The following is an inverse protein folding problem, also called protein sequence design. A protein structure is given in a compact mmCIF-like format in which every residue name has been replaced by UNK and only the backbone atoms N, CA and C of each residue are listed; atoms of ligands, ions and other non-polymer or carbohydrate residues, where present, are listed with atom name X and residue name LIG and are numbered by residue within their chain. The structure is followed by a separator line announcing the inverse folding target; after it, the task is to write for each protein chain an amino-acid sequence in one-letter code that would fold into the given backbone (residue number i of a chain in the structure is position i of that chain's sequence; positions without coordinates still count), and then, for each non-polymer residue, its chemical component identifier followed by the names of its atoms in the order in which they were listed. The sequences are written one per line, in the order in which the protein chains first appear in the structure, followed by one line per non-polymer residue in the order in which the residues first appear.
data_IF_052430127083
#
_entry.id   IF_052430127083
#
_cell.length_a   1.000
_cell.length_b   1.000
_cell.length_c   1.000
_cell.angle_alpha   90.00
_cell.angle_beta   90.00
_cell.angle_gamma   90.00
#
_symmetry.space_group_name_H-M   'P 1'
#
loop_
_entity.id
_entity.type
_entity.pdbx_description
1 polymer ?
#
# COMPACT_ATOMS: atom_id res chain seq x y z
N UNK A 1 0.68 -12.74 19.97
CA UNK A 1 -0.07 -13.27 18.71
C UNK A 1 -0.33 -11.37 18.48
N UNK A 2 -0.27 -11.11 17.41
CA UNK A 2 -0.94 -9.47 17.12
C UNK A 2 -1.97 -8.90 17.09
N UNK A 3 -2.91 -9.53 17.77
CA UNK A 3 -4.51 -9.62 18.21
C UNK A 3 -5.26 -9.14 16.95
N UNK A 4 -4.91 -9.31 15.73
CA UNK A 4 -5.86 -9.04 14.37
C UNK A 4 -6.66 -9.98 14.39
N UNK A 5 -8.04 -9.39 13.85
CA UNK A 5 -9.34 -10.84 13.41
C UNK A 5 -8.79 -11.43 11.90
N UNK A 6 -8.42 -12.56 12.19
CA UNK A 6 -8.53 -13.36 11.21
C UNK A 6 -9.44 -14.46 10.94
N UNK A 7 -9.13 -14.92 9.51
CA UNK A 7 -9.90 -16.02 8.84
C UNK A 7 -9.63 -16.84 8.77
N UNK A 8 -9.71 -18.18 9.16
CA UNK A 8 -9.33 -19.87 8.29
C UNK A 8 -8.72 -19.69 6.62
N UNK A 9 -7.71 -20.06 6.19
CA UNK A 9 -7.13 -20.32 5.38
C UNK A 9 -5.77 -20.65 5.33
N UNK A 10 -5.22 -21.37 4.12
CA UNK A 10 -3.95 -21.21 3.82
C UNK A 10 -3.30 -20.45 2.48
N UNK A 11 -2.93 -19.25 2.10
CA UNK A 11 -2.16 -18.65 3.49
C UNK A 11 -2.91 -17.97 3.93
N UNK A 12 -2.60 -17.91 5.75
CA UNK A 12 -3.50 -16.96 6.81
C UNK A 12 -3.76 -16.15 6.33
N UNK A 13 -5.26 -15.30 6.70
CA UNK A 13 -6.03 -14.15 6.43
C UNK A 13 -6.60 -13.76 7.19
N UNK A 14 -6.19 -12.31 7.24
CA UNK A 14 -6.83 -10.85 7.98
C UNK A 14 -8.18 -10.62 7.61
N UNK A 15 -8.79 -10.17 8.45
CA UNK A 15 -10.47 -9.41 8.33
C UNK A 15 -9.83 -8.02 8.51
N UNK A 16 -10.42 -7.30 7.21
CA UNK A 16 -10.24 -5.72 7.08
C UNK A 16 -12.04 -5.11 7.66
N UNK A 17 -11.68 -3.79 7.71
CA UNK A 17 -12.91 -2.90 8.71
C UNK A 17 -13.42 -3.21 9.74
N UNK A 18 -12.57 -3.86 10.34
CA UNK A 18 -12.50 -4.42 11.90
C UNK A 18 -11.74 -3.17 12.68
N UNK A 19 -10.17 -3.42 12.69
CA UNK A 19 -9.37 -2.68 13.23
C UNK A 19 -8.69 -1.96 12.21
N UNK A 20 -8.53 -2.20 10.72
CA UNK A 20 -7.85 -1.91 9.87
C UNK A 20 -8.76 -2.06 8.59
N UNK A 21 -8.53 -0.66 7.35
CA UNK A 21 -8.60 -1.11 5.95
C UNK A 21 -7.16 -1.16 5.56
N UNK A 22 -7.33 -1.93 4.02
CA UNK A 22 -6.01 -1.78 3.03
C UNK A 22 -6.28 -0.95 2.18
N UNK A 23 -5.30 -0.17 1.72
CA UNK A 23 -5.05 0.76 0.24
C UNK A 23 -4.25 -0.13 -0.51
N UNK A 24 -4.68 -0.87 -1.40
CA UNK A 24 -3.58 -2.01 -2.30
C UNK A 24 -3.75 -1.24 -3.85
N UNK A 25 -2.10 -1.02 -4.25
CA UNK A 25 -1.64 0.22 -4.88
C UNK A 25 -0.40 -0.13 -5.44
N UNK A 26 -0.27 0.17 -7.01
CA UNK A 26 1.27 -0.56 -7.37
C UNK A 26 2.25 -0.14 -6.73
N UNK A 27 3.40 -0.98 -6.44
CA UNK A 27 4.60 -0.59 -5.42
C UNK A 27 5.20 0.39 -5.52
N UNK A 28 5.27 0.75 -7.28
CA UNK A 28 5.98 2.05 -7.30
C UNK A 28 5.37 3.26 -6.25
N UNK A 29 3.83 3.21 -6.80
CA UNK A 29 2.91 4.62 -6.17
C UNK A 29 2.69 4.32 -4.76
N UNK A 30 2.78 3.42 -3.87
CA UNK A 30 2.59 3.40 -2.64
C UNK A 30 4.20 3.40 -2.32
N UNK A 31 5.43 3.03 -2.85
CA UNK A 31 6.84 3.52 -2.06
C UNK A 31 6.75 5.17 -2.05
N UNK A 32 6.51 5.90 -2.69
CA UNK A 32 6.37 7.06 -2.61
C UNK A 32 5.57 7.90 -1.45
N UNK A 33 4.48 7.12 -1.50
CA UNK A 33 3.41 7.14 -0.65
C UNK A 33 3.57 7.20 1.05
N UNK A 34 4.78 6.36 0.99
CA UNK A 34 5.67 6.07 2.73
C UNK A 34 6.14 7.07 3.24
N UNK A 35 6.60 8.18 2.66
CA UNK A 35 7.03 9.29 3.67
C UNK A 35 5.43 10.05 4.18
N UNK A 36 4.08 9.92 4.10
CA UNK A 36 2.99 10.10 4.38
C UNK A 36 2.98 9.44 5.45
N UNK A 37 3.08 8.18 5.90
CA UNK A 37 3.33 7.15 7.10
C UNK A 37 3.69 7.28 8.08
N UNK A 38 3.34 6.93 9.50
CA UNK A 38 4.47 6.63 10.29
C UNK A 38 5.61 5.81 10.35
N UNK A 39 6.74 5.82 10.61
CA UNK A 39 7.48 4.79 10.25
C UNK A 39 7.09 3.33 10.64
N UNK A 40 6.32 3.85 11.95
CA UNK A 40 6.08 1.81 12.77
C UNK A 40 4.57 1.77 11.72
N UNK A 41 3.96 2.28 11.15
CA UNK A 41 3.07 1.95 9.80
C UNK A 41 3.32 0.98 9.63
N UNK A 42 2.19 -0.05 9.57
CA UNK A 42 2.71 -1.77 9.00
C UNK A 42 2.43 -1.64 7.13
N UNK A 43 3.23 -1.99 6.46
CA UNK A 43 2.97 -2.03 4.79
C UNK A 43 3.69 -3.52 4.72
N UNK A 44 2.72 -4.02 3.32
CA UNK A 44 3.23 -5.11 3.04
C UNK A 44 2.99 -5.51 1.21
N UNK A 45 3.82 -5.82 0.61
CA UNK A 45 4.25 -6.21 -0.34
C UNK A 45 3.57 -7.89 -1.05
N UNK A 46 2.68 -7.47 -2.21
CA UNK A 46 2.65 -8.80 -2.97
C UNK A 46 2.07 -9.04 -4.13
N UNK A 47 2.76 -9.45 -4.68
CA UNK A 47 2.62 -9.85 -6.27
C UNK A 47 3.39 -8.29 -6.89
N UNK A 48 3.65 -7.20 -6.77
CA UNK A 48 4.19 -5.94 -7.08
C UNK A 48 3.64 -5.18 -6.92
N UNK A 49 2.28 -5.13 -5.89
CA UNK A 49 0.98 -4.15 -5.59
C UNK A 49 2.16 -4.28 -4.34
N UNK A 50 2.00 -2.89 -3.22
CA UNK A 50 1.67 -2.55 -1.73
C UNK A 50 0.49 -2.19 -1.27
N UNK A 51 0.46 -2.55 0.06
CA UNK A 51 -1.06 -3.25 0.70
C UNK A 51 -0.44 -2.06 1.75
N UNK A 52 -0.98 -0.84 1.87
CA UNK A 52 -1.05 0.24 3.24
C UNK A 52 -2.07 0.01 4.37
N UNK A 53 -1.92 -0.12 5.32
CA UNK A 53 -2.93 0.00 6.38
C UNK A 53 -3.42 1.47 6.61
N UNK A 54 -4.59 1.73 6.77
CA UNK A 54 -5.31 2.66 7.41
C UNK A 54 -6.42 2.04 8.23
N UNK A 55 -6.69 3.24 9.15
CA UNK A 55 -7.83 3.32 10.19
C UNK A 55 -8.79 2.59 9.18
N UNK A 56 -9.86 1.53 10.03
CA UNK A 56 -11.06 1.32 9.60
C UNK A 56 -12.19 1.93 9.40
N UNK A 57 -12.93 2.05 8.49
CA UNK A 57 -13.89 3.22 7.69
C UNK A 57 -13.08 3.70 6.86
N UNK A 58 -11.81 3.87 6.61
CA UNK A 58 -11.00 4.45 5.34
C UNK A 58 -11.56 3.90 3.73
N UNK A 59 -11.76 2.72 3.89
CA UNK A 59 -11.68 1.88 2.36
C UNK A 59 -13.47 2.73 2.19
N UNK A 60 -14.20 3.12 3.06
CA UNK A 60 -16.09 3.63 2.68
C UNK A 60 -15.45 4.74 2.50
N UNK A 61 -14.82 5.52 3.08
CA UNK A 61 -14.55 7.10 2.83
C UNK A 61 -13.59 7.54 1.29
N UNK A 62 -13.20 6.29 1.16
CA UNK A 62 -12.24 6.37 0.12
C UNK A 62 -12.70 7.45 -1.40
N UNK A 63 -13.86 6.40 -1.70
CA UNK A 63 -14.48 7.19 -3.05
C UNK A 63 -15.02 8.90 -3.29
N UNK A 64 -15.91 8.98 -1.64
CA UNK A 64 -15.71 10.77 -1.13
C UNK A 64 -14.52 11.42 -1.63
N UNK A 65 -13.63 11.14 -1.25
CA UNK A 65 -12.09 11.98 -0.76
C UNK A 65 -11.33 11.52 -2.64
N UNK A 66 -11.85 10.54 -3.04
CA UNK A 66 -11.31 10.69 -4.28
C UNK A 66 -12.14 11.57 -5.13
N UNK A 67 -13.34 11.61 -5.00
CA UNK A 67 -14.44 12.59 -5.72
C UNK A 67 -13.84 13.78 -5.69
N UNK A 68 -13.99 14.06 -3.96
CA UNK A 68 -13.24 15.35 -3.45
C UNK A 68 -12.08 16.12 -3.91
N UNK A 69 -11.23 15.01 -4.23
CA UNK A 69 -9.36 15.58 -4.50
C UNK A 69 -9.55 15.29 -6.33
N UNK A 70 -10.80 15.20 -6.83
CA UNK A 70 -11.27 15.54 -8.26
C UNK A 70 -10.12 14.36 -9.18
N UNK A 71 -10.00 13.46 -8.30
CA UNK A 71 -9.05 11.68 -8.85
C UNK A 71 -10.16 11.16 -9.32
N UNK A 72 -11.82 10.94 -8.70
CA UNK A 72 -12.95 10.00 -9.13
C UNK A 72 -12.97 9.50 -10.74
N UNK A 73 -12.68 10.13 -11.23
CA UNK A 73 -12.71 10.03 -12.57
C UNK A 73 -12.03 9.48 -13.66
N UNK A 74 -11.14 9.38 -12.88
CA UNK A 74 -9.85 8.59 -13.38
C UNK A 74 -9.87 7.04 -12.82
N UNK A 75 -9.23 6.21 -13.84
CA UNK A 75 -8.88 4.66 -13.54
C UNK A 75 -7.82 4.72 -13.07
N UNK A 76 -7.74 4.99 -11.67
CA UNK A 76 -6.62 4.70 -10.93
C UNK A 76 -6.05 3.09 -10.59
N UNK A 77 -5.06 2.74 -10.52
CA UNK A 77 -4.88 1.01 -9.85
C UNK A 77 -4.96 0.97 -8.43
N UNK A 78 -5.53 2.13 -7.66
CA UNK A 78 -5.86 1.84 -6.59
C UNK A 78 -7.41 1.13 -5.72
N UNK A 79 -6.95 -0.07 -4.63
CA UNK A 79 -8.41 -0.65 -4.49
C UNK A 79 -8.50 -0.54 -2.83
N UNK A 80 -9.51 -0.16 -2.66
CA UNK A 80 -9.45 -0.50 -1.28
C UNK A 80 -10.33 -2.13 -0.96
N UNK A 81 -9.45 -2.21 0.10
CA UNK A 81 -10.09 -3.10 0.52
C UNK A 81 -10.75 -3.02 2.80
N UNK A 82 -12.02 -2.98 2.31
CA UNK A 82 -13.19 -2.92 3.76
C UNK A 82 -13.74 -3.39 4.71
N UNK A 83 -14.54 -3.13 5.15
CA UNK A 83 -15.58 -4.29 6.18
C UNK A 83 -15.83 -5.16 5.15
N UNK A 84 -15.44 -6.70 6.00
CA UNK A 84 -15.99 -7.78 5.40
C UNK A 84 -15.46 -8.55 4.00
N UNK A 85 -14.39 -7.64 3.82
CA UNK A 85 -12.85 -8.26 3.10
C UNK A 85 -11.71 -9.21 3.94
N UNK A 86 -11.04 -9.82 3.17
CA UNK A 86 -10.16 -10.05 2.96
C UNK A 86 -8.89 -10.07 2.74
N UNK A 87 -7.81 -10.36 3.68
CA UNK A 87 -6.17 -9.92 2.92
C UNK A 87 -5.52 -11.12 3.73
N UNK A 88 -4.62 -11.16 2.56
CA UNK A 88 -3.65 -12.86 2.88
C UNK A 88 -2.69 -11.52 4.01
N UNK A 89 -2.67 -12.90 4.83
CA UNK A 89 -1.56 -12.15 5.98
C UNK A 89 -0.24 -12.54 5.60
N UNK A 90 0.43 -11.54 5.42
CA UNK A 90 1.83 -11.42 5.25
C UNK A 90 2.85 -12.44 5.98
N UNK A 91 3.71 -13.11 5.52
CA UNK A 91 4.27 -14.08 6.39
C UNK A 91 5.26 -13.29 7.58
N UNK A 92 4.92 -14.13 8.58
CA UNK A 92 5.57 -13.12 10.09
C UNK A 92 7.25 -12.93 9.58
N UNK A 93 7.46 -11.54 10.26
CA UNK A 93 9.00 -11.32 10.05
C UNK A 93 9.71 -12.33 10.96
N UNK A 94 9.96 -13.25 10.57
CA UNK A 94 10.99 -14.45 10.65
C UNK A 94 12.07 -13.51 12.14
N UNK A 95 12.24 -13.74 13.18
CA UNK A 95 12.78 -13.06 14.17
C UNK A 95 14.13 -14.22 13.76
N UNK A 96 15.64 -13.08 13.58
CA UNK A 96 16.85 -14.01 13.00
C UNK A 96 17.56 -14.02 14.49
N UNK A 97 16.99 -15.40 15.25
CA UNK A 97 17.48 -15.89 15.77
C UNK A 97 18.48 -17.16 15.34
N UNK A 98 20.05 -16.12 14.97
CA UNK A 98 21.03 -17.24 14.78
C UNK A 98 20.86 -17.72 13.35
N UNK A 99 20.08 -18.46 12.46
CA UNK A 99 19.83 -19.15 11.29
C UNK A 99 20.52 -17.89 10.25
N UNK A 100 21.00 -18.32 9.87
CA UNK A 100 21.74 -17.89 8.35
C UNK A 100 20.89 -17.14 7.09
N UNK A 101 21.70 -16.08 7.06
CA UNK A 101 20.84 -14.99 5.75
C UNK A 101 20.48 -15.83 4.57
N UNK A 102 19.11 -15.67 4.42
CA UNK A 102 18.54 -16.75 3.40
C UNK A 102 19.09 -15.80 2.19
N UNK A 103 19.76 -16.81 1.18
CA UNK A 103 20.36 -16.40 0.07
C UNK A 103 19.38 -15.58 -0.79
N UNK A 104 19.25 -14.88 -1.53
CA UNK A 104 18.08 -14.59 -2.58
C UNK A 104 18.61 -15.42 -3.41
N UNK A 105 17.19 -16.03 -3.88
CA UNK A 105 16.72 -17.65 -4.57
C UNK A 105 16.47 -18.57 -3.79
N UNK A 106 15.96 -18.97 -2.56
CA UNK A 106 15.23 -19.51 -1.61
C UNK A 106 13.38 -19.60 -2.01
N UNK A 107 13.08 -19.75 -2.89
CA UNK A 107 11.60 -19.93 -2.99
C UNK A 107 10.76 -19.51 -2.33
N UNK A 108 10.92 -18.02 -2.47
CA UNK A 108 9.65 -17.28 -2.14
C UNK A 108 8.68 -17.68 -3.53
N UNK A 109 7.35 -18.29 -2.81
CA UNK A 109 6.56 -18.45 -4.09
C UNK A 109 6.04 -17.21 -4.36
N UNK A 110 6.29 -16.78 -5.70
CA UNK A 110 6.78 -15.40 -6.67
C UNK A 110 4.90 -14.70 -6.24
N UNK A 111 4.97 -14.22 -5.46
CA UNK A 111 3.29 -13.38 -5.15
C UNK A 111 2.89 -13.53 -3.83
N UNK A 112 3.27 -14.29 -3.04
CA UNK A 112 3.17 -14.96 -1.82
C UNK A 112 3.24 -13.02 -1.03
N UNK A 113 2.43 -12.81 0.45
CA UNK A 113 2.50 -11.72 0.72
C UNK A 113 3.46 -11.51 2.20
N UNK A 114 4.32 -10.73 1.72
CA UNK A 114 5.59 -9.72 2.70
C UNK A 114 5.70 -8.74 3.60
N UNK A 115 5.98 -8.80 4.66
CA UNK A 115 5.99 -7.30 5.15
C UNK A 115 7.02 -6.62 4.87
N UNK A 116 7.17 -5.48 4.50
CA UNK A 116 8.13 -4.01 4.48
C UNK A 116 8.25 -3.70 5.39
N UNK A 117 7.01 -3.48 6.36
CA UNK A 117 7.47 -2.60 7.69
C UNK A 117 6.31 -3.28 8.52
N UNK A 118 7.05 -4.25 9.22
CA UNK A 118 6.01 -5.23 10.38
C UNK A 118 5.26 -4.34 11.81
N UNK A 119 4.17 -4.93 12.12
CA UNK A 119 3.50 -4.53 12.98
C UNK A 119 4.55 -4.86 14.21
N UNK A 120 4.71 -3.90 14.76
CA UNK A 120 5.14 -3.57 16.50
C UNK A 120 4.41 -4.90 17.59
N UNK A 121 4.38 -5.75 17.90
CA UNK A 121 4.15 -7.25 18.73
C UNK A 121 3.34 -6.10 20.65
N UNK A 122 2.44 -5.93 20.42
CA UNK A 122 1.95 -5.29 22.01
C UNK A 122 1.53 -3.83 21.40
N UNK A 123 1.47 -3.05 20.72
CA UNK A 123 1.27 -1.24 20.93
C UNK A 123 -0.08 -1.90 19.75
N UNK A 124 -1.06 -0.94 20.34
CA UNK A 124 -2.32 -0.67 19.33
C UNK A 124 -1.56 -0.50 18.03
N UNK A 125 -2.17 -0.82 17.00
CA UNK A 125 -1.87 -0.60 15.38
C UNK A 125 -2.58 0.59 15.22
N UNK A 126 -4.09 1.12 15.48
CA UNK A 126 -4.99 1.89 15.30
C UNK A 126 -4.44 3.19 15.50
N UNK A 127 -3.82 3.39 16.94
CA UNK A 127 -3.00 4.46 16.76
C UNK A 127 -1.51 5.38 15.63
N UNK A 128 -1.42 4.11 14.81
CA UNK A 128 -0.51 4.54 14.11
C UNK A 128 -0.69 4.55 11.98
N UNK A 129 -2.11 4.18 12.17
CA UNK A 129 -2.80 3.93 10.86
C UNK A 129 -2.98 4.99 11.09
N UNK A 130 -2.83 6.08 9.15
CA UNK A 130 -3.92 6.94 8.66
C UNK A 130 -5.32 7.30 8.54
N UNK A 131 -5.71 8.04 9.42
CA UNK A 131 -6.82 8.07 9.44
C UNK A 131 -7.99 9.81 9.03
N UNK A 132 -9.02 9.74 7.91
CA UNK A 132 -9.42 11.03 7.93
C UNK A 132 -9.44 12.08 9.60
N UNK A 133 -8.88 13.47 9.71
CA UNK A 133 -9.28 13.95 10.76
C UNK A 133 -10.94 13.75 11.23
N UNK A 134 -11.27 12.99 12.12
CA UNK A 134 -12.07 13.41 13.12
C UNK A 134 -12.14 14.55 13.39
N UNK A 135 -13.41 15.34 13.74
CA UNK A 135 -13.60 16.68 14.32
C UNK A 135 -12.97 16.72 15.77
N UNK A 136 -13.07 15.38 16.07
CA UNK A 136 -12.02 15.55 17.78
C UNK A 136 -10.75 15.28 18.02
N UNK A 137 -9.81 15.91 18.10
CA UNK A 137 -8.70 15.76 17.69
C UNK A 137 -7.86 15.02 18.49
N UNK A 138 -7.25 14.15 17.52
CA UNK A 138 -5.73 13.66 17.96
C UNK A 138 -4.62 14.42 16.96
N UNK A 139 -4.40 14.97 17.07
CA UNK A 139 -2.76 15.54 16.52
C UNK A 139 -2.02 14.58 16.38
N UNK A 140 -1.59 13.68 15.30
CA UNK A 140 -0.49 12.74 15.15
C UNK A 140 -0.76 11.80 14.06
N UNK A 141 -1.59 11.39 14.25
CA UNK A 141 -1.89 10.29 12.92
C UNK A 141 -1.99 11.06 11.45
N UNK A 142 -1.25 10.18 10.59
CA UNK A 142 -0.74 10.44 9.48
C UNK A 142 -1.87 10.91 8.51
N UNK A 143 -2.16 11.87 7.65
CA UNK A 143 -3.23 12.30 7.00
C UNK A 143 -3.76 11.64 5.76
N UNK A 144 -5.16 10.82 6.02
CA UNK A 144 -5.29 10.24 5.05
C UNK A 144 -5.54 11.08 3.58
N UNK A 145 -5.72 12.32 3.58
CA UNK A 145 -6.20 12.94 2.28
C UNK A 145 -4.54 12.99 1.93
N UNK A 146 -3.62 13.21 2.93
CA UNK A 146 -2.14 13.65 2.28
C UNK A 146 -1.84 12.33 1.73
N UNK A 147 -2.21 11.03 1.97
CA UNK A 147 -1.85 9.57 1.91
C UNK A 147 -2.07 9.75 0.03
N UNK A 148 -4.02 9.71 0.35
CA UNK A 148 -4.77 9.45 -0.86
C UNK A 148 -4.25 10.01 -2.14
N UNK A 149 -4.07 11.79 -1.76
CA UNK A 149 -3.64 12.39 -2.98
C UNK A 149 -2.15 12.45 -3.57
N UNK A 150 -1.16 11.88 -3.00
CA UNK A 150 -0.10 11.39 -3.17
C UNK A 150 -0.05 9.89 -3.87
N UNK A 151 -0.65 9.05 -3.37
CA UNK A 151 -1.04 7.71 -3.94
C UNK A 151 -1.63 7.62 -5.18
N UNK A 152 -2.93 8.86 -5.51
CA UNK A 152 -3.46 8.85 -6.43
C UNK A 152 -2.57 9.40 -7.58
N UNK A 153 -2.05 10.70 -7.61
CA UNK A 153 -0.77 11.70 -8.42
C UNK A 153 -0.08 10.25 -8.98
N UNK A 154 0.47 9.45 -7.88
CA UNK A 154 1.62 8.92 -8.57
C UNK A 154 1.14 7.10 -9.34
N UNK A 155 -0.46 7.00 -8.96
CA UNK A 155 -0.83 5.60 -9.99
C UNK A 155 -1.34 6.22 -10.99
N UNK A 156 -1.41 7.97 -11.41
CA UNK A 156 -1.68 8.38 -12.64
C UNK A 156 -0.06 8.70 -13.73
N UNK A 157 0.94 9.22 -12.49
CA UNK A 157 2.04 9.14 -13.28
C UNK A 157 2.60 7.77 -13.99
N UNK A 158 2.55 6.26 -12.96
CA UNK A 158 2.54 4.82 -13.35
C UNK A 158 2.29 4.74 -14.70
N UNK A 159 0.77 5.09 -14.38
CA UNK A 159 -0.05 5.19 -15.80
C UNK A 159 0.41 5.35 -17.04
N UNK A 160 0.70 6.82 -17.05
CA UNK A 160 0.95 7.81 -18.11
C UNK A 160 2.48 7.22 -18.61
N UNK A 161 3.38 6.80 -17.41
CA UNK A 161 4.67 6.20 -18.19
C UNK A 161 4.13 4.50 -19.20
N UNK A 162 3.59 4.18 -18.48
CA UNK A 162 3.35 2.53 -18.91
C UNK A 162 2.61 2.95 -20.39
N UNK A 163 1.61 4.03 -20.36
CA UNK A 163 0.95 4.67 -21.85
C UNK A 163 1.75 5.09 -22.86
N UNK A 164 2.69 5.65 -22.32
CA UNK A 164 4.09 6.11 -22.86
C UNK A 164 4.75 5.88 -24.26
N UNK A 165 4.59 4.30 -23.66
CA UNK A 165 5.68 3.83 -24.99
C UNK A 165 7.14 3.95 -24.46
N UNK A 166 8.05 2.83 -24.95
CA UNK A 166 9.24 3.39 -24.93
C UNK A 166 9.32 4.72 -26.02
N UNK A 167 9.58 5.72 -25.76
CA UNK A 167 10.00 6.75 -27.06
C UNK A 167 11.30 6.21 -27.88
N UNK A 168 11.12 5.56 -28.42
CA UNK A 168 11.89 5.16 -29.65
C UNK A 168 12.82 6.74 -29.27
N UNK A 169 13.82 6.58 -29.33
CA UNK A 169 15.32 7.67 -29.28
C UNK A 169 15.20 7.80 -30.70
N UNK A 170 14.43 8.61 -31.79
CA UNK A 170 14.83 8.89 -32.63
C UNK A 170 15.96 8.69 -33.03
N UNK A 171 16.73 8.13 -33.35
CA UNK A 171 18.28 7.85 -34.43
C UNK A 171 17.72 8.20 -35.40
N UNK A 172 17.17 9.19 -36.37
CA UNK A 172 16.96 9.59 -37.44
C UNK A 172 16.93 11.27 -37.40
N UNK A 173 18.16 11.91 -37.22
CA UNK A 173 17.68 13.37 -37.48
C UNK A 173 18.86 13.12 -39.07
N UNK A 174 18.44 12.86 -39.69
CA UNK A 174 19.47 13.07 -41.41
C UNK A 174 20.06 14.46 -41.24
N UNK A 175 20.98 14.55 -41.09
CA UNK A 175 21.98 15.60 -41.20
C UNK A 175 21.83 16.11 -42.44
N UNK A 176 21.05 16.91 -43.60
CA UNK A 176 21.01 17.37 -44.42
C UNK A 176 21.48 18.93 -44.16
N UNK A 177 22.91 18.24 -44.86
CA UNK A 177 23.75 19.50 -45.06
C UNK A 177 23.59 19.53 -46.87
N UNK A 178 23.13 20.83 -47.34
CA UNK A 178 23.57 21.40 -48.26
C UNK A 178 23.33 23.05 -48.52
#
# INVERSE_FOLDING_TARGET
MLGWPTAPGVPLRLRTGVRFDVLDVPAEAGAAALRHLAPESPVALVGGRMRLLVAAGGAEELPGLLDWLEWGALALDLRALGAGDLTEAPDPPVRAAGAAVPRPGAGAVQGAAVWLRPPEPGRDVEATLPALPSFEGVTGAPDLVRLVDTVAAQCHRVRLRRGAGPRSRGRDQPLAFS
#
